data_IF_383755556032
#
_entry.id   IF_383755556032
#
_cell.length_a   1.000
_cell.length_b   1.000
_cell.length_c   1.000
_cell.angle_alpha   90.00
_cell.angle_beta   90.00
_cell.angle_gamma   90.00
#
_symmetry.space_group_name_H-M   'P 1'
#
loop_
_entity.id
_entity.type
_entity.pdbx_description
1 polymer ?
#
# COMPACT_ATOMS: atom_id res chain seq x y z
N UNK A 1 -36.30 -36.41 -107.72
CA UNK A 1 -35.47 -35.60 -106.74
C UNK A 1 -35.11 -36.25 -105.09
N UNK A 2 -34.22 -36.50 -104.92
CA UNK A 2 -33.77 -37.27 -103.38
C UNK A 2 -32.07 -36.29 -103.49
N UNK A 3 -32.04 -35.48 -102.64
CA UNK A 3 -30.43 -35.43 -102.19
C UNK A 3 -30.59 -35.92 -100.44
N UNK A 4 -29.59 -36.17 -99.48
CA UNK A 4 -29.58 -36.63 -98.64
C UNK A 4 -28.50 -35.87 -97.38
N UNK A 5 -28.70 -35.76 -96.27
CA UNK A 5 -27.88 -36.17 -95.27
C UNK A 5 -26.54 -34.90 -95.16
N UNK A 6 -26.71 -33.94 -94.84
CA UNK A 6 -25.59 -33.31 -93.71
C UNK A 6 -26.31 -32.95 -92.44
N UNK A 7 -25.74 -32.93 -91.16
CA UNK A 7 -24.25 -33.28 -90.54
C UNK A 7 -24.49 -33.78 -89.12
N UNK A 8 -24.00 -35.19 -89.24
CA UNK A 8 -23.70 -35.33 -87.24
C UNK A 8 -22.93 -34.59 -86.88
N UNK A 9 -23.82 -34.16 -85.13
CA UNK A 9 -22.87 -33.30 -84.28
C UNK A 9 -21.74 -33.80 -83.93
N UNK A 10 -20.24 -33.41 -84.02
CA UNK A 10 -19.14 -33.94 -83.74
C UNK A 10 -18.83 -33.45 -82.53
N UNK A 11 -18.71 -34.50 -81.01
CA UNK A 11 -17.93 -34.39 -79.79
C UNK A 11 -16.89 -33.73 -80.29
N UNK A 12 -16.81 -32.52 -79.20
CA UNK A 12 -15.62 -32.19 -78.60
C UNK A 12 -15.21 -32.56 -76.88
N UNK A 13 -14.83 -33.46 -76.98
CA UNK A 13 -14.29 -33.82 -75.76
C UNK A 13 -12.91 -32.25 -75.27
N UNK A 14 -13.41 -31.39 -73.78
CA UNK A 14 -12.35 -31.87 -73.14
C UNK A 14 -11.04 -30.91 -72.83
N UNK A 15 -10.79 -30.07 -71.48
CA UNK A 15 -9.36 -29.97 -71.55
C UNK A 15 -9.21 -27.80 -71.77
N UNK A 16 -9.68 -27.58 -70.63
CA UNK A 16 -9.09 -25.70 -70.63
C UNK A 16 -9.87 -25.30 -69.05
N UNK A 17 -8.65 -25.48 -68.32
CA UNK A 17 -8.48 -25.56 -66.93
C UNK A 17 -7.88 -23.79 -67.58
N UNK A 18 -8.82 -22.76 -67.55
CA UNK A 18 -8.32 -21.40 -68.05
C UNK A 18 -9.59 -19.93 -67.90
N UNK A 19 -9.66 -20.44 -66.66
CA UNK A 19 -10.72 -18.54 -66.16
C UNK A 19 -10.49 -18.19 -64.71
N UNK A 20 -9.21 -18.65 -64.14
CA UNK A 20 -9.69 -17.64 -63.07
C UNK A 20 -7.87 -17.59 -62.80
N UNK A 21 -6.80 -17.34 -63.70
CA UNK A 21 -5.78 -17.04 -63.43
C UNK A 21 -5.66 -15.74 -64.13
N UNK A 22 -6.48 -15.08 -63.84
CA UNK A 22 -6.04 -13.46 -64.14
C UNK A 22 -6.16 -13.06 -62.20
N UNK A 23 -4.94 -12.45 -61.64
CA UNK A 23 -3.52 -11.97 -62.09
C UNK A 23 -3.39 -11.57 -60.68
N UNK A 24 -1.87 -12.52 -60.30
CA UNK A 24 -1.20 -11.34 -59.30
C UNK A 24 -1.93 -10.47 -58.02
N UNK A 25 -2.17 -11.14 -56.56
CA UNK A 25 -2.95 -10.52 -55.82
C UNK A 25 -4.36 -10.71 -55.14
N UNK A 26 -4.86 -11.38 -54.40
CA UNK A 26 -4.88 -10.54 -53.21
C UNK A 26 -4.99 -12.10 -51.89
N UNK A 27 -4.18 -12.08 -51.36
CA UNK A 27 -4.76 -13.01 -50.06
C UNK A 27 -5.47 -12.20 -49.19
N UNK A 28 -6.80 -12.09 -49.43
CA UNK A 28 -7.75 -11.67 -48.36
C UNK A 28 -7.47 -12.15 -47.13
N UNK A 29 -6.63 -11.15 -46.82
CA UNK A 29 -5.91 -11.66 -45.23
C UNK A 29 -7.09 -10.27 -44.65
N UNK A 30 -8.32 -10.72 -44.39
CA UNK A 30 -9.37 -10.13 -43.91
C UNK A 30 -9.18 -9.46 -42.30
N UNK A 31 -7.72 -9.06 -42.12
CA UNK A 31 -7.64 -8.49 -40.94
C UNK A 31 -8.71 -7.09 -40.50
N UNK A 32 -9.45 -7.22 -39.77
CA UNK A 32 -10.12 -5.82 -38.85
C UNK A 32 -9.03 -5.12 -37.61
N UNK A 33 -8.63 -3.95 -37.61
CA UNK A 33 -7.79 -4.00 -36.54
C UNK A 33 -8.87 -2.49 -36.02
N UNK A 34 -9.14 -2.22 -34.96
CA UNK A 34 -10.17 -1.03 -34.58
C UNK A 34 -9.27 -0.63 -33.15
N UNK A 35 -8.36 0.06 -32.99
CA UNK A 35 -8.00 1.10 -32.15
C UNK A 35 -8.53 1.62 -31.03
N UNK A 36 -9.06 1.20 -29.85
CA UNK A 36 -9.48 2.47 -29.38
C UNK A 36 -8.79 3.73 -28.70
N UNK A 37 -8.87 4.36 -27.74
CA UNK A 37 -8.21 5.43 -27.06
C UNK A 37 -7.82 4.82 -25.20
N UNK A 38 -6.65 4.56 -25.49
CA UNK A 38 -5.93 3.85 -24.47
C UNK A 38 -5.90 5.03 -23.69
N UNK A 39 -6.45 5.22 -22.47
CA UNK A 39 -6.27 6.13 -21.55
C UNK A 39 -4.26 6.06 -20.74
N UNK A 40 -3.82 6.66 -20.24
CA UNK A 40 -2.69 6.86 -19.38
C UNK A 40 -3.04 6.82 -17.77
N UNK A 41 -2.51 5.84 -17.18
CA UNK A 41 -2.51 5.97 -15.61
C UNK A 41 -1.17 6.39 -15.27
N UNK A 42 -1.47 7.25 -14.10
CA UNK A 42 -0.16 7.73 -13.93
C UNK A 42 -0.21 6.91 -12.04
N UNK A 43 1.50 6.50 -11.21
CA UNK A 43 1.28 6.26 -10.16
C UNK A 43 1.05 7.08 -9.01
N UNK A 44 0.11 6.71 -7.93
CA UNK A 44 0.12 7.25 -6.51
C UNK A 44 1.02 7.70 -6.09
N UNK A 45 0.91 8.53 -4.74
CA UNK A 45 1.80 8.97 -3.87
C UNK A 45 1.70 8.32 -2.51
N UNK A 46 2.55 7.83 -1.48
CA UNK A 46 2.56 7.25 -0.50
C UNK A 46 3.85 8.01 0.21
N UNK A 47 3.45 8.83 1.30
CA UNK A 47 4.51 9.50 2.19
C UNK A 47 3.96 10.26 3.40
N UNK A 48 4.90 9.72 4.18
CA UNK A 48 4.57 10.66 5.78
C UNK A 48 5.83 11.90 6.25
N UNK A 49 5.51 13.09 6.47
CA UNK A 49 6.47 13.63 7.16
C UNK A 49 6.19 14.11 8.50
N UNK A 50 7.15 13.36 9.77
CA UNK A 50 6.73 13.83 11.14
C UNK A 50 7.54 14.89 11.44
N UNK A 51 6.47 15.38 12.34
CA UNK A 51 7.42 16.69 13.20
C UNK A 51 8.24 16.63 14.27
N UNK A 52 8.49 17.30 14.96
CA UNK A 52 8.95 16.86 16.47
C UNK A 52 8.70 15.79 17.56
N UNK A 53 8.44 14.95 17.90
CA UNK A 53 7.89 14.45 18.53
C UNK A 53 8.07 15.18 20.16
N UNK A 54 6.76 14.86 21.35
CA UNK A 54 6.42 15.56 22.72
C UNK A 54 6.46 14.23 23.50
N UNK A 55 7.30 14.26 24.93
CA UNK A 55 7.29 13.19 25.68
C UNK A 55 6.10 13.87 26.68
N UNK A 56 5.23 13.09 27.45
CA UNK A 56 4.75 13.86 28.56
C UNK A 56 4.69 12.73 29.98
N UNK A 57 4.77 13.27 30.80
CA UNK A 57 4.21 12.61 32.43
C UNK A 57 2.43 12.33 32.30
N UNK A 58 2.43 11.48 33.37
CA UNK A 58 1.05 11.21 33.47
C UNK A 58 0.19 12.22 33.97
N UNK A 59 0.79 13.40 34.69
CA UNK A 59 -0.15 14.75 34.54
C UNK A 59 0.17 15.10 33.83
N UNK A 60 0.58 15.19 32.53
CA UNK A 60 0.33 15.77 31.52
C UNK A 60 1.19 16.97 31.20
N UNK A 61 2.41 16.96 31.76
CA UNK A 61 3.43 17.87 31.87
C UNK A 61 4.70 17.51 30.55
N UNK A 62 5.10 18.26 30.32
CA UNK A 62 6.10 18.18 28.91
C UNK A 62 7.23 17.88 30.02
N UNK A 63 8.05 16.55 29.66
CA UNK A 63 9.44 15.97 29.93
C UNK A 63 10.49 16.11 29.14
N UNK A 64 11.63 16.03 29.61
CA UNK A 64 12.55 15.78 28.70
C UNK A 64 12.87 14.25 29.19
N UNK A 65 13.24 13.65 28.40
CA UNK A 65 13.13 12.04 27.88
C UNK A 65 14.78 11.60 29.02
N UNK A 66 15.83 12.21 28.36
CA UNK A 66 16.71 12.59 28.30
C UNK A 66 17.65 12.38 29.79
N UNK A 67 16.65 12.70 30.78
CA UNK A 67 17.27 13.03 32.50
C UNK A 67 15.74 12.59 33.03
N UNK A 68 14.91 12.17 32.81
CA UNK A 68 13.93 11.37 33.36
C UNK A 68 13.60 10.15 34.16
N UNK A 69 13.43 10.39 35.21
CA UNK A 69 13.66 9.00 35.86
C UNK A 69 12.23 8.59 36.27
N UNK A 70 12.34 7.50 35.71
CA UNK A 70 10.85 6.78 35.65
C UNK A 70 11.16 5.66 36.99
N UNK A 71 10.06 5.89 37.69
CA UNK A 71 9.41 5.23 38.94
C UNK A 71 8.46 4.11 38.99
N UNK A 72 8.34 2.62 39.09
CA UNK A 72 6.92 1.76 39.24
C UNK A 72 5.89 2.50 39.22
N UNK A 73 5.02 2.78 38.02
CA UNK A 73 3.37 3.39 38.41
C UNK A 73 3.80 4.74 37.36
N UNK A 74 4.49 4.64 37.00
CA UNK A 74 4.64 6.07 36.14
C UNK A 74 4.01 5.50 34.59
N UNK A 75 3.45 6.50 33.69
CA UNK A 75 2.88 6.39 32.58
C UNK A 75 3.74 7.85 31.79
N UNK A 76 4.42 7.34 30.51
CA UNK A 76 4.81 8.21 29.58
C UNK A 76 4.47 8.46 28.26
N UNK A 77 4.03 9.59 27.41
CA UNK A 77 3.33 10.05 26.82
C UNK A 77 4.24 9.95 25.53
N UNK A 78 4.08 9.50 24.32
CA UNK A 78 4.76 10.40 23.44
C UNK A 78 4.10 10.61 22.07
N UNK A 79 3.93 11.47 21.58
CA UNK A 79 3.11 11.81 20.55
C UNK A 79 4.00 12.74 19.55
N UNK A 80 3.37 12.61 17.98
CA UNK A 80 3.65 13.34 17.47
C UNK A 80 2.50 13.26 15.91
N UNK A 81 3.17 15.14 15.88
CA UNK A 81 2.00 15.52 14.45
C UNK A 81 2.89 14.34 13.28
N UNK A 82 2.09 13.67 11.89
CA UNK A 82 2.62 13.53 10.61
C UNK A 82 1.26 13.91 10.06
N UNK A 83 2.12 14.54 9.05
CA UNK A 83 1.27 14.36 7.73
C UNK A 83 1.82 13.71 6.71
N UNK A 84 0.57 13.20 6.47
CA UNK A 84 0.38 11.64 5.50
C UNK A 84 0.08 12.13 4.55
N UNK A 85 0.42 11.59 3.32
CA UNK A 85 0.20 11.52 1.27
C UNK A 85 -0.34 10.41 1.31
N UNK A 86 -1.77 10.15 1.14
CA UNK A 86 -2.19 8.99 0.15
C UNK A 86 -2.67 9.43 -0.66
N UNK A 87 -2.25 9.49 -2.00
CA UNK A 87 -2.51 9.47 -3.65
C UNK A 87 -2.43 7.93 -4.19
N UNK A 88 -3.80 7.87 -4.85
CA UNK A 88 -4.63 6.56 -5.40
C UNK A 88 -5.72 6.43 -5.04
N UNK A 89 -6.31 5.51 -6.01
CA UNK A 89 -8.14 5.20 -6.25
C UNK A 89 -7.72 3.98 -5.03
N UNK A 90 -7.04 3.25 -4.36
CA UNK A 90 -6.68 1.93 -3.56
C UNK A 90 -6.15 2.16 -2.68
N UNK A 91 -5.57 3.36 -2.45
CA UNK A 91 -4.40 3.48 -1.55
C UNK A 91 -4.99 3.87 0.20
N UNK A 92 -4.10 2.92 0.82
CA UNK A 92 -4.71 2.84 1.93
C UNK A 92 -2.85 2.54 2.69
N UNK A 93 -3.11 2.97 4.07
CA UNK A 93 -1.55 2.57 5.02
C UNK A 93 -1.74 2.75 6.20
N UNK A 94 -1.12 1.77 6.75
CA UNK A 94 -1.18 1.64 8.63
C UNK A 94 -0.05 2.30 9.17
N UNK A 95 -0.49 3.12 10.30
CA UNK A 95 0.71 3.79 10.86
C UNK A 95 1.13 2.48 12.23
N UNK A 96 2.49 2.52 12.04
CA UNK A 96 2.73 1.36 13.04
C UNK A 96 3.91 2.28 14.01
N UNK A 97 4.22 1.32 15.39
CA UNK A 97 5.23 2.32 16.28
C UNK A 97 6.58 1.36 15.93
N UNK A 98 7.49 2.57 16.11
CA UNK A 98 8.84 2.25 15.80
C UNK A 98 9.09 2.01 17.35
N UNK A 99 10.99 1.26 17.71
CA UNK A 99 11.37 1.67 18.94
C UNK A 99 10.63 1.16 20.08
N UNK A 100 9.28 0.08 20.10
CA UNK A 100 8.97 0.14 21.49
C UNK A 100 9.56 -1.57 21.68
N UNK A 101 10.21 -1.83 21.40
CA UNK A 101 10.57 -3.70 21.36
C UNK A 101 10.33 -3.73 23.07
N UNK A 102 10.42 -4.85 23.38
CA UNK A 102 11.30 -6.02 24.62
C UNK A 102 12.58 -5.28 24.75
N UNK A 103 13.63 -5.06 24.10
CA UNK A 103 14.77 -5.09 24.15
C UNK A 103 15.53 -3.54 24.58
N UNK A 104 14.36 -2.63 24.62
CA UNK A 104 14.98 -1.35 25.25
C UNK A 104 15.78 -1.07 26.05
N UNK A 105 16.29 -2.38 27.38
CA UNK A 105 17.39 -2.43 28.11
C UNK A 105 16.82 -2.64 29.55
N UNK A 106 15.36 -2.55 29.80
CA UNK A 106 14.27 -2.74 31.00
C UNK A 106 13.85 -4.16 30.60
N UNK A 107 13.25 -4.90 31.71
CA UNK A 107 12.70 -6.20 32.12
C UNK A 107 11.11 -6.04 31.37
N UNK A 108 11.66 -6.86 30.48
CA UNK A 108 9.94 -7.03 28.89
C UNK A 108 8.72 -6.62 30.53
N UNK A 109 8.76 -7.55 31.41
CA UNK A 109 8.08 -8.01 32.02
C UNK A 109 7.64 -6.56 33.21
N UNK A 110 8.12 -5.88 32.78
CA UNK A 110 8.25 -4.52 33.83
C UNK A 110 7.19 -3.19 33.13
N UNK A 111 7.05 -3.25 31.85
CA UNK A 111 7.12 -2.49 31.04
C UNK A 111 5.86 -3.24 30.02
N UNK A 112 4.99 -2.18 29.68
CA UNK A 112 3.72 -2.33 28.60
C UNK A 112 4.35 -1.42 27.82
N UNK A 113 3.95 -1.43 26.58
CA UNK A 113 3.71 -0.45 25.57
C UNK A 113 2.36 -0.41 24.35
N UNK A 114 1.35 0.93 24.69
CA UNK A 114 -0.11 0.34 23.84
C UNK A 114 -0.05 0.59 22.39
N UNK A 115 -0.62 -0.22 21.54
CA UNK A 115 -0.68 0.44 20.30
C UNK A 115 -0.92 1.86 20.09
N UNK A 116 0.01 2.50 18.99
CA UNK A 116 -0.25 3.71 18.47
C UNK A 116 -2.02 4.66 18.34
N UNK A 117 -2.51 4.90 19.10
CA UNK A 117 -3.85 5.95 18.87
C UNK A 117 -3.62 7.03 18.33
N UNK A 118 -4.64 7.29 17.21
CA UNK A 118 -4.27 8.09 16.15
C UNK A 118 -5.75 8.89 16.41
N UNK A 119 -5.08 10.24 16.17
CA UNK A 119 -6.69 11.43 15.88
C UNK A 119 -6.54 12.61 14.90
N UNK A 120 -7.86 12.81 14.06
CA UNK A 120 -7.07 14.16 13.20
C UNK A 120 -7.85 15.40 13.99
N UNK A 121 -6.99 16.51 14.79
CA UNK A 121 -7.07 17.41 15.28
C UNK A 121 -7.37 16.29 17.02
N UNK A 122 -9.02 16.34 17.38
CA UNK A 122 -9.56 16.17 18.25
C UNK A 122 -10.33 14.57 18.15
N UNK A 123 -10.71 14.13 17.46
CA UNK A 123 -11.08 12.86 16.87
C UNK A 123 -10.86 12.01 16.03
N UNK A 124 -10.85 11.05 17.20
CA UNK A 124 -10.27 9.46 17.08
C UNK A 124 -10.52 8.93 15.32
N UNK A 125 -9.68 8.15 14.69
CA UNK A 125 -9.46 8.25 13.55
C UNK A 125 -8.99 6.61 13.76
N UNK A 126 -9.35 5.61 12.64
CA UNK A 126 -9.29 4.12 12.65
C UNK A 126 -8.04 3.55 11.88
N UNK A 127 -6.72 2.76 12.41
CA UNK A 127 -5.83 2.60 11.36
C UNK A 127 -6.20 0.88 10.58
N UNK A 128 -6.41 1.32 9.54
CA UNK A 128 -5.55 2.26 8.34
C UNK A 128 -6.13 3.31 7.97
N UNK A 129 -5.48 4.50 7.74
CA UNK A 129 -5.86 5.50 7.00
C UNK A 129 -5.72 5.41 5.89
N UNK A 130 -7.18 5.86 4.94
CA UNK A 130 -7.78 5.83 3.79
C UNK A 130 -7.34 6.87 3.10
N UNK A 131 -7.14 7.75 3.69
CA UNK A 131 -6.98 9.74 2.83
C UNK A 131 -5.90 10.39 3.97
N UNK A 132 -5.21 11.32 2.42
CA UNK A 132 -4.45 12.02 3.06
C UNK A 132 -4.86 13.23 4.57
N UNK A 133 -4.01 13.35 5.39
CA UNK A 133 -4.49 13.92 6.28
C UNK A 133 -3.06 14.19 7.25
N UNK A 134 -3.01 15.20 8.52
CA UNK A 134 -2.18 15.46 9.23
C UNK A 134 -2.88 14.81 10.24
N UNK A 135 -2.28 13.44 10.90
CA UNK A 135 -2.97 12.92 11.93
C UNK A 135 -1.72 12.73 13.52
N UNK A 136 -2.28 12.92 14.08
CA UNK A 136 -1.82 12.68 15.55
C UNK A 136 -1.12 11.38 16.29
N UNK A 137 0.19 11.00 16.24
CA UNK A 137 -0.18 9.51 16.64
C UNK A 137 0.55 9.80 17.93
N UNK A 138 -0.26 8.92 18.84
CA UNK A 138 0.28 8.48 20.35
C UNK A 138 0.44 7.33 20.78
N UNK A 139 1.76 7.05 21.43
CA UNK A 139 1.65 5.55 21.81
C UNK A 139 2.31 6.21 23.79
N UNK A 140 1.67 5.17 24.54
CA UNK A 140 2.01 5.17 26.14
C UNK A 140 3.04 4.14 26.26
N UNK A 141 3.57 4.22 27.14
CA UNK A 141 4.96 3.93 28.07
C UNK A 141 4.04 3.30 29.63
N UNK A 142 3.92 1.91 30.03
CA UNK A 142 3.58 1.78 31.09
C UNK A 142 4.50 1.42 31.91
N UNK A 143 5.05 2.02 32.55
CA UNK A 143 6.06 0.79 34.17
C UNK A 143 5.22 0.55 35.29
N UNK A 144 5.00 -0.68 35.19
CA UNK A 144 4.10 -1.27 36.10
C UNK A 144 4.60 -1.01 37.52
N UNK A 145 3.37 -0.79 38.31
CA UNK A 145 3.34 -0.41 39.62
C UNK A 145 3.74 -2.03 40.40
N UNK A 146 3.41 -3.32 39.67
CA UNK A 146 3.93 -4.50 39.82
C UNK A 146 5.10 -5.00 40.06
N UNK A 147 6.09 -4.05 39.80
CA UNK A 147 7.39 -4.29 39.60
C UNK A 147 7.85 -4.16 41.24
N UNK A 148 8.57 -5.04 41.17
CA UNK A 148 9.41 -5.29 42.91
C UNK A 148 10.38 -5.90 43.13
N UNK A 149 10.97 -5.45 44.19
CA UNK A 149 12.46 -5.36 44.62
C UNK A 149 13.25 -4.32 43.99
N UNK A 150 14.86 -4.37 43.48
CA UNK A 150 15.42 -3.64 42.76
C UNK A 150 15.42 -3.80 41.08
N UNK A 151 14.39 -4.41 40.57
CA UNK A 151 14.35 -4.78 39.35
C UNK A 151 14.35 -3.34 38.68
N UNK A 152 15.37 -3.40 37.60
CA UNK A 152 15.73 -2.12 36.83
C UNK A 152 15.95 -0.52 37.14
N UNK A 153 16.52 -0.81 38.44
CA UNK A 153 17.31 0.27 39.14
C UNK A 153 18.36 0.54 38.24
N UNK A 154 18.83 1.41 37.88
CA UNK A 154 20.18 2.04 37.56
C UNK A 154 20.42 1.84 35.80
N UNK A 155 19.15 1.18 35.42
CA UNK A 155 19.04 0.63 33.75
C UNK A 155 18.57 1.96 33.09
N UNK A 156 18.46 2.05 31.85
CA UNK A 156 18.55 3.09 30.76
C UNK A 156 17.46 2.29 29.99
N UNK A 157 16.66 2.76 29.86
CA UNK A 157 14.99 2.59 28.92
C UNK A 157 15.41 3.41 27.39
N UNK A 158 15.53 2.95 26.37
CA UNK A 158 16.37 3.20 25.05
C UNK A 158 14.92 4.13 24.18
N UNK A 159 14.73 5.03 24.10
CA UNK A 159 14.06 5.80 23.54
C UNK A 159 14.24 6.68 21.79
N UNK A 160 15.61 6.18 21.32
CA UNK A 160 15.99 7.16 20.63
C UNK A 160 15.71 6.25 18.76
N UNK A 161 14.98 5.06 19.19
CA UNK A 161 14.57 4.47 17.90
C UNK A 161 13.22 5.04 17.91
N UNK A 162 12.02 5.47 19.16
CA UNK A 162 10.59 5.60 19.12
C UNK A 162 10.78 6.26 17.95
N UNK A 163 9.07 6.27 17.72
CA UNK A 163 8.86 7.05 16.41
C UNK A 163 7.67 6.22 15.80
N UNK A 164 7.23 6.62 14.51
CA UNK A 164 6.23 5.90 13.54
C UNK A 164 6.55 5.83 12.38
N UNK A 165 6.01 4.53 11.86
CA UNK A 165 6.10 4.18 10.32
C UNK A 165 4.93 4.40 9.48
N UNK A 166 4.83 4.97 8.46
CA UNK A 166 4.05 4.68 7.65
C UNK A 166 4.01 3.45 6.72
N UNK A 167 3.10 2.10 6.44
CA UNK A 167 3.26 0.85 5.46
C UNK A 167 1.62 1.18 4.63
N UNK A 168 2.21 1.21 3.60
CA UNK A 168 1.20 0.29 2.87
C UNK A 168 -0.26 -0.53 3.09
N UNK A 169 -0.57 -0.71 2.70
CA UNK A 169 -1.64 -1.98 3.12
C UNK A 169 -2.09 -2.67 1.48
N UNK A 170 -1.55 -3.40 1.44
CA UNK A 170 -2.50 -4.09 -0.26
C UNK A 170 -3.93 -4.73 0.33
N UNK A 171 -5.42 -3.77 -0.68
CA UNK A 171 -6.33 -4.35 -0.69
C UNK A 171 -6.39 -5.96 -0.96
N UNK A 172 -7.22 -6.58 0.08
CA UNK A 172 -7.26 -8.14 -0.53
C UNK A 172 -7.78 -8.12 -1.95
N UNK A 173 -7.61 -9.18 -3.01
CA UNK A 173 -7.98 -9.35 -4.03
C UNK A 173 -7.29 -8.98 -5.03
N UNK A 174 -6.11 -9.13 -5.35
CA UNK A 174 -5.01 -8.90 -6.30
C UNK A 174 -3.90 -9.98 -6.06
N UNK A 175 -4.00 -11.09 -6.92
CA UNK A 175 -3.51 -12.21 -7.31
C UNK A 175 -3.69 -12.52 -8.40
#
# INVERSE_FOLDING_TARGET
MKNSALIKGTAAITVGAALLLGGGGTLASWNASDTGAPGTIVAGDLNVAAAAGVWKDRANNTININTYKVVPGDKLTYTQNLTVTLTGDKMAATITAAGTGAENGFTPANVVVTAPALTIGSTPVSNPLKTSATVTATITFEFLSSTTGRSDVGKSYNFGSVGFNLNQVTQTGLS
#
